data_IF_039739844082
#
_entry.id   IF_039739844082
#
_cell.length_a   1.000
_cell.length_b   1.000
_cell.length_c   1.000
_cell.angle_alpha   90.00
_cell.angle_beta   90.00
_cell.angle_gamma   90.00
#
_symmetry.space_group_name_H-M   'P 1'
#
loop_
_entity.id
_entity.type
_entity.pdbx_description
1 polymer ?
#
# COMPACT_ATOMS: atom_id res chain seq x y z
N UNK A 1 -4.90 9.21 -20.43
CA UNK A 1 -5.39 10.56 -20.35
C UNK A 1 -4.61 11.39 -18.99
N UNK A 2 -4.02 11.09 -18.00
CA UNK A 2 -2.96 11.65 -17.11
C UNK A 2 -1.23 12.09 -18.11
N UNK A 3 -1.66 11.99 -19.44
CA UNK A 3 -0.07 12.47 -20.03
C UNK A 3 1.24 11.49 -19.87
N UNK A 4 2.22 11.85 -20.00
CA UNK A 4 3.29 10.78 -19.89
C UNK A 4 4.02 11.35 -18.28
N UNK A 5 4.66 10.40 -17.76
CA UNK A 5 5.25 10.32 -16.03
C UNK A 5 6.31 11.02 -15.98
N UNK A 6 6.33 12.07 -15.49
CA UNK A 6 7.69 12.63 -15.38
C UNK A 6 7.85 13.24 -13.99
N UNK A 7 9.23 13.11 -14.15
CA UNK A 7 10.25 12.73 -12.09
C UNK A 7 9.84 14.36 -11.61
N UNK A 8 9.78 15.11 -10.95
CA UNK A 8 10.18 16.10 -10.18
C UNK A 8 11.78 16.08 -9.95
N UNK A 9 12.45 17.42 -10.01
CA UNK A 9 14.15 17.16 -9.56
C UNK A 9 13.79 16.88 -8.29
N UNK A 10 14.60 16.10 -7.98
CA UNK A 10 15.15 15.93 -6.07
C UNK A 10 15.08 17.03 -5.94
N UNK A 11 15.94 18.41 -5.72
CA UNK A 11 16.34 19.27 -4.72
C UNK A 11 14.97 20.62 -4.98
N UNK A 12 14.08 20.31 -5.52
CA UNK A 12 12.65 20.74 -5.49
C UNK A 12 11.66 20.16 -4.38
N UNK A 13 11.84 18.87 -4.57
CA UNK A 13 11.17 17.82 -3.29
C UNK A 13 11.75 18.20 -2.17
N UNK A 14 12.85 17.98 -1.94
CA UNK A 14 13.90 18.24 -0.34
C UNK A 14 13.51 19.49 -0.22
N UNK A 15 13.83 20.73 -1.23
CA UNK A 15 13.12 22.24 -0.90
C UNK A 15 12.32 21.72 -0.12
N UNK A 16 10.74 21.61 -0.91
CA UNK A 16 9.48 21.39 -0.54
C UNK A 16 9.42 20.65 0.84
N UNK A 17 9.85 19.40 1.33
CA UNK A 17 9.99 18.95 2.50
C UNK A 17 10.36 19.86 3.92
N UNK A 18 11.57 20.29 3.65
CA UNK A 18 12.62 21.18 4.47
C UNK A 18 11.59 22.71 4.82
N UNK A 19 10.28 22.95 3.83
CA UNK A 19 9.71 24.04 3.80
C UNK A 19 8.75 23.35 4.76
N UNK A 20 7.86 22.52 4.54
CA UNK A 20 6.86 22.29 5.39
C UNK A 20 7.24 22.18 7.01
N UNK A 21 8.31 21.39 7.16
CA UNK A 21 9.31 20.72 8.19
C UNK A 21 9.18 22.27 9.19
N UNK A 22 9.71 23.24 8.60
CA UNK A 22 9.74 24.20 9.08
C UNK A 22 8.65 25.22 9.67
N UNK A 23 7.52 24.46 9.47
CA UNK A 23 6.20 24.77 9.63
C UNK A 23 5.82 23.71 10.44
N UNK A 24 6.47 22.92 11.04
CA UNK A 24 5.70 22.24 12.06
C UNK A 24 5.43 20.58 11.86
N UNK A 25 5.95 20.94 10.30
CA UNK A 25 5.00 19.03 9.78
C UNK A 25 6.29 17.92 10.34
N UNK A 26 5.68 17.04 10.87
CA UNK A 26 6.85 16.11 11.72
C UNK A 26 6.41 14.52 10.65
N UNK A 27 5.76 14.27 9.66
CA UNK A 27 5.72 13.44 8.60
C UNK A 27 5.09 13.90 7.54
N UNK A 28 5.59 13.41 6.30
CA UNK A 28 5.28 13.67 4.78
C UNK A 28 5.35 12.42 4.52
N UNK A 29 4.35 12.07 3.37
CA UNK A 29 3.71 10.93 2.38
C UNK A 29 4.04 11.37 0.97
N UNK A 30 4.81 10.94 0.27
CA UNK A 30 5.11 10.98 -0.99
C UNK A 30 4.35 10.24 -1.92
N UNK A 31 3.66 10.77 -3.00
CA UNK A 31 2.79 10.20 -3.91
C UNK A 31 2.77 10.42 -5.32
N UNK A 32 2.76 9.45 -5.95
CA UNK A 32 2.62 9.38 -7.57
C UNK A 32 1.80 8.43 -7.81
N UNK A 33 1.56 8.21 -9.24
CA UNK A 33 1.32 6.67 -10.00
C UNK A 33 1.83 6.28 -9.94
N UNK A 34 2.82 5.69 -10.10
CA UNK A 34 3.96 4.40 -9.46
C UNK A 34 4.83 5.12 -8.95
N UNK A 35 5.29 5.58 -7.62
CA UNK A 35 6.32 6.08 -6.77
C UNK A 35 7.56 5.24 -7.14
N UNK A 36 7.26 4.30 -7.06
CA UNK A 36 8.79 3.91 -7.23
C UNK A 36 9.50 3.15 -8.57
N UNK A 37 8.58 4.23 -9.55
CA UNK A 37 9.37 4.53 -11.33
C UNK A 37 10.05 5.91 -11.23
N UNK A 38 9.95 6.45 -9.47
CA UNK A 38 10.57 7.78 -9.67
C UNK A 38 12.29 8.07 -10.50
N UNK A 39 12.14 9.16 -10.92
CA UNK A 39 13.91 9.41 -11.60
C UNK A 39 14.24 8.76 -12.58
N UNK A 40 13.57 7.69 -13.39
CA UNK A 40 13.28 7.35 -14.75
C UNK A 40 13.55 8.77 -16.21
N UNK A 41 13.03 9.53 -15.59
CA UNK A 41 12.84 10.90 -16.54
C UNK A 41 13.74 11.52 -16.02
N UNK A 42 14.76 11.62 -15.27
CA UNK A 42 15.20 12.92 -15.24
C UNK A 42 16.78 12.59 -15.95
N UNK A 43 17.58 13.94 -15.88
CA UNK A 43 18.58 14.15 -16.81
C UNK A 43 19.65 13.25 -16.27
N UNK A 44 20.06 13.40 -14.67
CA UNK A 44 20.77 12.73 -14.16
C UNK A 44 19.99 11.56 -13.72
N UNK A 45 19.87 10.19 -13.61
CA UNK A 45 19.09 9.37 -12.73
C UNK A 45 19.37 8.94 -11.45
N UNK A 46 18.53 9.30 -10.73
CA UNK A 46 18.09 8.63 -9.30
C UNK A 46 17.38 8.01 -8.95
N UNK A 47 17.25 6.91 -8.00
CA UNK A 47 16.41 6.18 -7.65
C UNK A 47 15.58 6.54 -7.07
N UNK A 48 13.87 5.83 -6.27
CA UNK A 48 13.19 6.36 -5.29
C UNK A 48 13.74 5.73 -4.15
N UNK A 49 14.82 4.80 -3.81
CA UNK A 49 15.50 4.73 -2.41
C UNK A 49 16.55 5.83 -2.25
N UNK A 50 17.14 6.13 -3.65
CA UNK A 50 18.19 7.24 -3.63
C UNK A 50 17.21 8.60 -3.09
N UNK A 51 16.41 9.25 -2.74
CA UNK A 51 15.30 10.20 -2.97
C UNK A 51 14.71 9.30 -1.72
N UNK A 52 14.40 8.56 -1.00
CA UNK A 52 14.04 8.56 0.16
C UNK A 52 15.27 9.01 1.09
N UNK A 53 16.40 8.13 0.88
CA UNK A 53 17.78 8.67 1.93
C UNK A 53 17.96 9.90 1.71
N UNK A 54 17.71 10.93 1.01
CA UNK A 54 18.18 12.40 0.73
C UNK A 54 16.68 13.09 1.52
N UNK A 55 15.77 12.66 1.35
CA UNK A 55 14.84 13.30 2.28
C UNK A 55 14.47 12.86 3.98
N UNK A 56 15.63 11.31 4.04
CA UNK A 56 15.94 11.30 5.01
C UNK A 56 16.62 12.30 5.85
N UNK A 57 17.26 12.67 5.46
CA UNK A 57 18.68 13.55 6.01
C UNK A 57 17.81 15.20 6.45
N UNK A 58 16.58 15.16 5.75
CA UNK A 58 16.17 16.77 6.67
C UNK A 58 15.72 16.75 7.97
N UNK A 59 16.83 17.49 8.71
CA UNK A 59 16.34 17.51 9.86
C UNK A 59 14.78 18.16 10.68
N UNK A 60 14.12 17.85 11.56
CA UNK A 60 13.04 17.99 12.22
C UNK A 60 12.01 16.90 11.53
N UNK A 61 11.86 16.14 10.21
CA UNK A 61 11.25 15.68 9.80
C UNK A 61 11.35 13.90 10.59
N UNK A 62 9.90 13.33 11.12
CA UNK A 62 9.93 12.50 11.78
C UNK A 62 9.69 10.84 11.07
N UNK A 63 8.99 11.53 10.58
CA UNK A 63 8.38 9.73 9.54
C UNK A 63 8.10 9.99 7.88
N UNK A 64 8.61 9.17 6.99
CA UNK A 64 8.52 9.37 5.83
C UNK A 64 7.28 8.05 5.53
N UNK A 65 6.13 8.20 4.83
CA UNK A 65 5.37 7.62 3.93
C UNK A 65 5.81 7.71 2.54
N UNK A 66 4.93 6.27 2.05
CA UNK A 66 4.66 6.80 0.48
C UNK A 66 4.26 5.95 -0.21
N UNK A 67 2.77 5.95 -0.66
CA UNK A 67 1.88 5.00 -1.64
C UNK A 67 2.13 4.83 -3.09
N UNK A 68 1.03 3.53 -3.68
CA UNK A 68 1.50 3.35 -4.88
C UNK A 68 2.40 2.93 -5.53
N UNK A 69 3.30 2.12 -5.06
CA UNK A 69 4.58 1.52 -5.34
C UNK A 69 3.72 0.14 -6.11
N UNK A 70 4.43 -0.13 -7.43
CA UNK A 70 4.05 -1.06 -8.33
C UNK A 70 4.85 -2.30 -8.02
N UNK A 71 4.39 -3.80 -8.04
CA UNK A 71 4.87 -5.10 -7.13
C UNK A 71 6.23 -5.18 -8.24
N UNK A 72 5.58 -4.80 -9.66
CA UNK A 72 7.07 -5.35 -10.57
C UNK A 72 7.95 -4.51 -10.59
N UNK A 73 8.20 -2.89 -10.23
CA UNK A 73 8.65 -2.24 -9.94
C UNK A 73 10.06 -1.71 -8.82
N UNK A 74 9.55 -2.54 -7.77
CA UNK A 74 10.12 -2.70 -6.43
C UNK A 74 11.34 -3.43 -6.35
N UNK A 75 12.64 -2.82 -6.01
CA UNK A 75 13.69 -2.96 -6.27
C UNK A 75 14.02 -3.69 -4.89
N UNK A 76 15.14 -4.07 -4.85
CA UNK A 76 15.70 -4.62 -3.68
C UNK A 76 16.76 -3.38 -2.82
N UNK A 77 16.25 -2.28 -3.45
CA UNK A 77 17.45 -1.21 -2.95
C UNK A 77 16.23 -0.38 -1.86
N UNK A 78 14.96 -0.47 -2.85
CA UNK A 78 14.10 0.18 -2.18
C UNK A 78 13.68 -0.61 -0.36
N UNK A 79 13.72 -1.86 -0.77
CA UNK A 79 13.88 -2.94 0.28
C UNK A 79 14.68 -2.67 1.68
N UNK A 80 15.69 -2.42 0.96
CA UNK A 80 16.53 -1.81 2.02
C UNK A 80 16.85 -0.80 2.71
N UNK A 81 16.13 0.19 1.96
CA UNK A 81 16.54 1.51 2.57
C UNK A 81 15.01 1.09 3.62
N UNK A 82 13.33 0.84 3.27
CA UNK A 82 12.71 0.43 3.96
C UNK A 82 13.15 -0.55 5.74
N UNK A 83 14.12 -1.21 5.51
CA UNK A 83 14.49 -2.39 6.54
C UNK A 83 15.77 -1.11 7.31
N UNK A 84 16.26 -0.46 6.91
CA UNK A 84 17.60 0.48 7.56
C UNK A 84 17.21 1.77 7.89
N UNK A 85 16.25 2.61 7.55
CA UNK A 85 15.73 3.68 7.36
C UNK A 85 15.12 3.99 9.01
N UNK A 86 15.37 5.12 9.91
CA UNK A 86 15.30 5.41 11.00
C UNK A 86 13.46 6.07 11.02
N UNK A 87 13.60 6.82 9.87
CA UNK A 87 12.37 7.56 9.51
C UNK A 87 11.46 6.68 8.15
N UNK A 88 11.41 6.01 7.73
CA UNK A 88 10.99 5.42 6.48
C UNK A 88 10.15 4.66 7.33
N UNK A 89 8.62 4.90 7.01
CA UNK A 89 7.75 4.24 7.86
C UNK A 89 7.90 2.67 7.26
N UNK A 90 7.77 1.84 8.55
CA UNK A 90 7.55 0.27 7.52
C UNK A 90 5.90 -0.30 7.53
N UNK A 91 5.55 0.25 6.62
CA UNK A 91 4.34 0.31 5.96
C UNK A 91 4.37 -0.07 4.62
N UNK A 92 3.90 -0.94 3.34
CA UNK A 92 3.83 -1.19 1.96
C UNK A 92 2.81 -1.74 2.07
N UNK A 93 1.88 -0.14 1.41
CA UNK A 93 1.11 -0.54 0.33
C UNK A 93 1.75 -1.19 -0.81
N UNK A 94 0.18 -2.35 -1.17
CA UNK A 94 1.37 -3.14 -2.42
C UNK A 94 0.26 -3.88 -2.96
N UNK A 95 -0.90 -2.88 -3.91
CA UNK A 95 -2.17 -3.46 -4.72
C UNK A 95 -1.90 -4.71 -5.17
N UNK A 96 -2.29 -5.73 -4.98
CA UNK A 96 -2.41 -6.93 -5.70
C UNK A 96 -3.93 -7.37 -6.69
N UNK A 97 -4.91 -6.56 -6.75
CA UNK A 97 -6.05 -6.50 -7.74
C UNK A 97 -6.63 -7.69 -7.42
N UNK A 98 -5.99 -8.70 -7.81
CA UNK A 98 -6.53 -10.06 -7.69
C UNK A 98 -5.22 -10.80 -7.14
N UNK A 99 -5.94 -12.01 -6.65
CA UNK A 99 -4.96 -13.36 -6.70
C UNK A 99 -4.86 -14.48 -7.87
N UNK A 100 -5.35 -14.19 -8.89
CA UNK A 100 -6.00 -15.13 -9.88
C UNK A 100 -4.47 -14.57 -10.94
N UNK A 101 -3.57 -15.26 -11.24
CA UNK A 101 -2.69 -15.00 -12.18
C UNK A 101 -3.36 -14.89 -13.34
N UNK A 102 -4.38 -15.53 -13.87
CA UNK A 102 -5.49 -15.67 -15.26
C UNK A 102 -6.59 -14.18 -15.10
N UNK A 103 -6.32 -13.74 -13.91
CA UNK A 103 -7.48 -12.45 -13.84
C UNK A 103 -5.83 -11.27 -13.89
N UNK A 104 -5.13 -11.52 -13.36
CA UNK A 104 -3.94 -10.40 -13.91
C UNK A 104 -3.24 -10.06 -14.83
N UNK A 105 -3.66 -11.26 -15.52
CA UNK A 105 -3.20 -11.62 -17.38
C UNK A 105 -4.23 -10.31 -17.62
N UNK A 106 -5.63 -10.67 -17.88
CA UNK A 106 -6.86 -10.29 -18.43
C UNK A 106 -7.14 -8.38 -17.76
N UNK A 107 -6.27 -8.01 -16.65
CA UNK A 107 -6.50 -7.05 -16.06
C UNK A 107 -4.94 -5.91 -16.45
N UNK A 108 -4.29 -6.27 -17.40
CA UNK A 108 -2.62 -5.82 -17.65
C UNK A 108 -2.14 -6.56 -16.71
N UNK A 109 -1.68 -6.56 -15.75
CA UNK A 109 -0.59 -6.98 -14.70
C UNK A 109 0.18 -7.70 -15.56
N UNK A 110 1.86 -7.33 -14.80
CA UNK A 110 2.62 -8.03 -15.58
C UNK A 110 3.56 -9.07 -14.60
N UNK A 111 2.95 -9.39 -13.75
CA UNK A 111 3.14 -10.37 -12.30
C UNK A 111 2.10 -11.61 -12.53
N UNK A 112 2.48 -12.61 -11.75
CA UNK A 112 2.00 -13.82 -11.69
C UNK A 112 1.72 -13.60 -9.94
N UNK A 113 0.94 -14.52 -9.27
CA UNK A 113 0.27 -14.80 -8.29
C UNK A 113 1.61 -15.33 -7.36
N UNK A 114 1.95 -16.13 -7.71
CA UNK A 114 3.36 -16.77 -7.23
C UNK A 114 4.29 -15.50 -7.47
N UNK A 115 4.48 -14.90 -7.92
CA UNK A 115 5.66 -13.73 -7.60
C UNK A 115 5.14 -12.69 -7.04
N UNK A 116 3.81 -12.68 -6.78
CA UNK A 116 3.74 -11.46 -5.56
C UNK A 116 3.55 -11.84 -4.50
N UNK A 117 3.73 -13.34 -3.94
CA UNK A 117 3.55 -14.07 -2.92
C UNK A 117 5.08 -14.01 -2.86
N UNK A 118 5.85 -14.25 -3.65
CA UNK A 118 7.24 -14.77 -3.32
C UNK A 118 8.21 -13.07 -3.14
N UNK A 119 7.53 -11.80 -3.65
CA UNK A 119 7.58 -10.47 -3.56
C UNK A 119 7.04 -10.52 -1.98
N UNK A 120 6.19 -10.14 -1.70
CA UNK A 120 5.70 -10.39 0.12
C UNK A 120 6.29 -10.67 0.73
N UNK A 121 7.04 -12.31 1.03
CA UNK A 121 7.58 -12.98 2.18
C UNK A 121 8.51 -12.07 1.99
N UNK A 122 9.23 -11.85 0.75
CA UNK A 122 10.91 -11.08 0.66
C UNK A 122 10.81 -9.77 1.30
N UNK A 123 9.67 -9.33 1.30
CA UNK A 123 9.90 -7.84 1.93
C UNK A 123 9.32 -8.26 3.73
N UNK A 124 8.74 -9.12 3.85
CA UNK A 124 8.72 -9.42 4.90
C UNK A 124 9.59 -10.22 6.23
N UNK A 125 10.74 -11.11 5.30
CA UNK A 125 11.88 -11.51 6.19
C UNK A 125 13.06 -10.50 6.14
N UNK A 126 12.66 -9.45 5.00
CA UNK A 126 13.99 -8.09 5.28
C UNK A 126 13.51 -6.90 6.21
N UNK A 127 12.02 -6.91 6.46
CA UNK A 127 11.53 -5.74 7.21
C UNK A 127 10.66 -6.19 8.10
N UNK A 128 11.66 -7.06 9.48
CA UNK A 128 10.52 -7.09 10.44
C UNK A 128 9.45 -6.51 10.80
N UNK A 129 8.04 -7.07 10.81
CA UNK A 129 7.39 -5.99 12.03
C UNK A 129 6.64 -5.00 10.39
N UNK A 130 7.08 -5.18 9.33
CA UNK A 130 6.29 -4.49 8.47
C UNK A 130 4.70 -4.86 7.83
N UNK A 131 3.55 -3.66 8.17
CA UNK A 131 2.85 -3.86 7.79
C UNK A 131 1.79 -4.24 6.15
N UNK A 132 1.46 -4.93 5.33
CA UNK A 132 1.18 -4.35 4.47
C UNK A 132 -0.52 -4.17 4.25
N UNK A 133 -0.95 -3.38 3.24
CA UNK A 133 -1.83 -3.20 2.60
C UNK A 133 -2.21 -3.66 1.35
N UNK A 134 -3.68 -2.94 0.26
CA UNK A 134 -3.54 -4.02 -0.72
C UNK A 134 -4.94 -3.12 -1.09
N UNK A 135 -4.89 -3.41 -2.64
CA UNK A 135 -6.17 -3.34 -3.51
C UNK A 135 -6.55 -4.49 -3.78
N UNK A 136 -8.18 -4.94 -3.97
CA UNK A 136 -8.47 -6.09 -4.17
C UNK A 136 -9.76 -5.40 -5.01
N UNK A 137 -9.69 -6.16 -6.08
CA UNK A 137 -11.02 -6.01 -7.37
C UNK A 137 -11.95 -7.63 -7.06
N UNK A 138 -13.08 -7.46 -6.61
CA UNK A 138 -14.33 -8.16 -7.08
C UNK A 138 -15.07 -7.73 -7.68
N UNK A 139 -15.43 -9.53 -8.84
CA UNK A 139 -16.14 -9.57 -10.15
C UNK A 139 -16.02 -8.76 -11.30
N UNK A 140 -14.19 -8.60 -11.70
CA UNK A 140 -13.59 -8.34 -12.65
C UNK A 140 -14.70 -9.34 -13.71
N UNK A 141 -14.60 -8.65 -15.02
CA UNK A 141 -15.60 -9.64 -16.26
C UNK A 141 -14.82 -11.01 -16.33
N UNK A 142 -15.63 -11.82 -16.27
CA UNK A 142 -14.69 -13.29 -16.78
C UNK A 142 -14.53 -14.11 -15.53
N UNK A 143 -14.23 -13.39 -14.16
CA UNK A 143 -13.61 -13.78 -12.68
C UNK A 143 -15.04 -15.43 -12.40
N UNK A 144 -14.48 -16.04 -12.21
CA UNK A 144 -14.68 -17.68 -11.79
C UNK A 144 -14.91 -17.42 -10.10
N UNK A 145 -15.02 -18.83 -9.81
CA UNK A 145 -15.08 -18.78 -8.50
C UNK A 145 -13.81 -19.27 -8.05
N UNK A 146 -13.22 -20.45 -9.06
CA UNK A 146 -12.02 -20.57 -8.93
C UNK A 146 -10.91 -19.41 -8.52
N UNK A 147 -10.85 -18.17 -9.13
CA UNK A 147 -10.29 -17.17 -9.33
C UNK A 147 -10.33 -16.19 -7.79
N UNK A 148 -11.48 -16.32 -7.82
CA UNK A 148 -11.72 -15.55 -6.22
C UNK A 148 -11.38 -16.38 -5.18
N UNK A 149 -11.78 -17.95 -5.11
CA UNK A 149 -10.56 -18.65 -4.35
C UNK A 149 -9.01 -18.63 -4.09
N UNK A 150 -8.30 -18.65 -5.22
CA UNK A 150 -6.79 -18.03 -5.17
C UNK A 150 -7.37 -16.68 -5.18
N UNK A 151 -7.87 -15.57 -4.80
CA UNK A 151 -7.73 -14.42 -4.06
C UNK A 151 -7.72 -14.34 -2.50
N UNK A 152 -8.85 -15.18 -2.03
CA UNK A 152 -8.89 -15.76 -0.75
C UNK A 152 -7.64 -16.11 -0.34
N UNK A 153 -6.88 -17.15 -1.02
CA UNK A 153 -5.60 -18.38 -0.40
C UNK A 153 -4.36 -16.71 -0.39
N UNK A 154 -3.84 -16.13 -1.28
CA UNK A 154 -3.46 -14.95 -1.45
C UNK A 154 -3.78 -13.96 -0.03
N UNK A 155 -4.62 -13.85 0.09
CA UNK A 155 -4.93 -12.98 1.42
C UNK A 155 -4.58 -14.16 3.08
N UNK A 156 -4.91 -14.96 3.00
CA UNK A 156 -4.52 -16.33 3.66
C UNK A 156 -2.86 -16.25 4.07
N UNK A 157 -2.37 -16.32 2.63
CA UNK A 157 -1.30 -16.24 2.44
C UNK A 157 -0.04 -15.21 3.22
N UNK A 158 -0.16 -14.27 2.98
CA UNK A 158 -0.03 -12.86 2.72
C UNK A 158 -0.07 -12.26 4.10
N UNK A 159 -0.96 -12.30 4.60
CA UNK A 159 -1.74 -12.02 5.71
C UNK A 159 -1.96 -10.18 5.60
N UNK A 160 -2.73 -9.72 5.19
CA UNK A 160 -2.89 -8.37 5.07
C UNK A 160 -3.47 -7.47 6.10
N UNK A 161 -2.88 -6.41 6.46
CA UNK A 161 -3.43 -5.83 8.00
C UNK A 161 -4.74 -4.97 7.16
N UNK A 162 -4.59 -4.84 5.95
CA UNK A 162 -5.66 -3.41 5.49
C UNK A 162 -6.22 -4.18 4.10
N UNK A 163 -7.43 -3.64 3.49
CA UNK A 163 -6.85 -3.75 2.14
C UNK A 163 -8.20 -2.79 1.96
N UNK A 164 -7.97 -2.14 0.57
CA UNK A 164 -9.16 -1.52 -0.36
C UNK A 164 -9.29 -2.34 -0.89
N UNK A 165 -10.57 -2.52 -0.67
CA UNK A 165 -11.94 -3.54 -1.58
C UNK A 165 -13.10 -2.58 -2.27
N UNK A 166 -12.69 -3.19 -3.44
CA UNK A 166 -13.60 -2.41 -4.48
C UNK A 166 -14.25 -3.99 -5.51
N UNK A 167 -15.77 -3.21 -5.96
CA UNK A 167 -16.56 -3.83 -6.79
C UNK A 167 -16.11 -3.48 -8.14
N UNK A 168 -16.16 -4.07 -9.13
CA UNK A 168 -15.48 -4.28 -10.14
C UNK A 168 -16.69 -3.01 -10.97
N UNK A 169 -16.18 -1.69 -11.35
CA UNK A 169 -16.87 -0.70 -11.98
C UNK A 169 -16.52 -0.61 -13.49
N UNK A 170 -17.69 -0.45 -14.48
CA UNK A 170 -17.81 -0.35 -15.50
C UNK A 170 -17.28 1.00 -16.03
N UNK A 171 -15.68 1.22 -16.85
CA UNK A 171 -15.52 2.75 -17.09
C UNK A 171 -15.86 2.22 -18.82
N UNK A 172 -16.03 3.27 -19.04
CA UNK A 172 -16.13 3.80 -20.91
C UNK A 172 -14.95 3.96 -21.61
N UNK A 173 -14.67 3.00 -22.59
CA UNK A 173 -13.17 3.38 -23.42
C UNK A 173 -12.32 2.47 -22.89
N UNK A 174 -12.71 1.44 -21.79
CA UNK A 174 -11.65 0.28 -21.43
C UNK A 174 -12.26 -1.59 -21.68
N UNK A 175 -11.36 -1.79 -22.14
CA UNK A 175 -11.34 -3.32 -22.96
C UNK A 175 -12.35 -4.01 -21.28
N UNK A 176 -12.12 -4.18 -20.56
CA UNK A 176 -12.99 -5.20 -19.38
C UNK A 176 -14.63 -4.04 -19.65
N UNK A 177 -14.84 -3.51 -19.88
CA UNK A 177 -16.41 -2.50 -20.21
C UNK A 177 -16.94 -3.61 -21.57
N UNK A 178 -16.41 -3.53 -22.66
CA UNK A 178 -16.69 -4.35 -23.80
C UNK A 178 -17.30 -5.79 -23.53
N UNK A 179 -16.02 -7.07 -22.04
CA UNK A 179 -16.38 -7.97 -21.80
C UNK A 179 -17.71 -8.46 -21.75
N UNK A 180 -18.46 -9.23 -22.54
CA UNK A 180 -19.20 -10.07 -22.22
C UNK A 180 -19.76 -10.93 -21.24
N UNK A 181 -18.57 -11.43 -20.10
CA UNK A 181 -18.20 -12.58 -19.05
C UNK A 181 -18.81 -11.63 -18.34
N UNK A 182 -19.62 -10.56 -17.63
CA UNK A 182 -19.96 -10.06 -16.64
C UNK A 182 -20.52 -10.87 -15.80
N UNK A 183 -19.79 -10.53 -14.10
CA UNK A 183 -20.18 -11.36 -13.31
C UNK A 183 -21.75 -10.85 -12.97
N UNK A 184 -22.35 -11.92 -12.16
CA UNK A 184 -23.83 -11.72 -11.86
C UNK A 184 -23.42 -10.90 -10.18
N UNK A 185 -24.35 -9.83 -10.08
CA UNK A 185 -24.54 -8.99 -8.98
C UNK A 185 -25.09 -9.67 -7.36
N UNK A 186 -25.33 -10.81 -7.55
CA UNK A 186 -25.31 -11.65 -6.07
C UNK A 186 -24.43 -12.76 -6.04
N UNK A 187 -23.74 -12.84 -6.92
CA UNK A 187 -22.31 -13.97 -7.10
C UNK A 187 -21.41 -12.77 -6.35
N UNK A 188 -21.30 -11.71 -7.13
CA UNK A 188 -20.37 -10.38 -6.14
C UNK A 188 -20.54 -9.98 -5.02
N UNK A 189 -22.19 -10.09 -4.60
CA UNK A 189 -22.41 -9.62 -3.31
C UNK A 189 -22.03 -10.74 -2.49
N UNK A 190 -21.86 -12.03 -2.87
CA UNK A 190 -21.72 -12.89 -1.69
C UNK A 190 -19.87 -13.20 -1.80
N UNK A 191 -19.43 -13.33 -2.75
CA UNK A 191 -17.45 -12.68 -2.85
C UNK A 191 -17.13 -11.70 -2.28
N UNK A 192 -17.89 -10.77 -1.88
CA UNK A 192 -17.60 -9.22 -1.30
C UNK A 192 -17.56 -9.07 -0.40
N UNK A 193 -18.56 -10.12 0.40
CA UNK A 193 -19.01 -10.35 1.44
C UNK A 193 -18.03 -10.98 2.60
N UNK A 194 -17.78 -12.29 1.63
CA UNK A 194 -16.74 -13.82 1.92
C UNK A 194 -15.49 -12.99 2.01
N UNK A 195 -14.73 -11.91 1.29
CA UNK A 195 -13.58 -11.16 1.51
C UNK A 195 -13.70 -10.32 2.57
N UNK A 196 -14.57 -10.08 2.85
CA UNK A 196 -14.29 -8.46 3.69
C UNK A 196 -14.25 -9.61 5.16
N UNK A 197 -15.05 -10.97 5.71
CA UNK A 197 -15.00 -11.48 6.52
C UNK A 197 -13.79 -12.28 6.62
N UNK A 198 -12.86 -12.37 6.00
CA UNK A 198 -11.31 -12.94 5.66
C UNK A 198 -10.55 -11.75 6.08
N UNK A 199 -10.76 -10.53 5.73
CA UNK A 199 -9.96 -9.45 5.90
C UNK A 199 -10.10 -8.87 7.43
N UNK A 200 -11.29 -8.81 7.54
CA UNK A 200 -11.56 -8.74 9.16
C UNK A 200 -10.97 -9.72 10.15
N UNK A 201 -10.74 -11.13 9.85
CA UNK A 201 -10.22 -12.09 10.72
C UNK A 201 -8.73 -11.70 10.73
N UNK A 202 -8.28 -11.57 9.38
CA UNK A 202 -6.16 -11.30 9.27
C UNK A 202 -6.08 -10.28 10.04
N UNK A 203 -6.93 -8.75 9.71
CA UNK A 203 -6.91 -7.65 10.50
C UNK A 203 -6.65 -7.97 12.20
N UNK A 204 -7.45 -8.42 12.56
CA UNK A 204 -8.35 -8.87 14.04
C UNK A 204 -6.80 -9.95 14.44
N UNK A 205 -5.99 -10.44 13.71
CA UNK A 205 -5.37 -11.73 14.50
C UNK A 205 -3.85 -11.08 14.16
N UNK A 206 -3.23 -10.18 13.32
CA UNK A 206 -2.83 -8.91 13.04
C UNK A 206 -2.56 -7.78 14.23
N UNK A 207 -3.64 -7.25 14.74
CA UNK A 207 -3.72 -6.13 15.70
C UNK A 207 -3.66 -7.24 17.30
N UNK A 208 -3.89 -8.44 17.21
CA UNK A 208 -3.63 -9.36 18.18
C UNK A 208 -2.15 -9.60 18.82
N UNK A 209 -1.60 -9.33 17.72
CA UNK A 209 -0.05 -9.80 18.39
C UNK A 209 0.92 -8.49 18.52
N UNK A 210 0.54 -7.33 18.53
CA UNK A 210 0.89 -6.05 19.17
C UNK A 210 0.08 -5.54 20.46
N UNK A 211 -0.90 -6.50 20.53
CA UNK A 211 -0.78 -6.45 22.52
C UNK A 211 0.31 -6.95 23.34
N UNK A 212 0.88 -5.88 23.91
CA UNK A 212 2.37 -5.78 24.79
C UNK A 212 3.44 -5.06 24.44
N UNK A 213 3.44 -4.53 22.94
CA UNK A 213 4.29 -3.86 22.65
C UNK A 213 4.32 -2.57 23.29
N UNK A 214 5.42 -2.26 23.01
CA UNK A 214 5.82 -0.69 23.25
C UNK A 214 5.87 0.30 21.61
N UNK A 215 4.80 0.99 21.26
CA UNK A 215 4.96 1.65 19.84
C UNK A 215 5.03 2.68 20.33
N UNK A 216 5.98 3.63 19.52
CA UNK A 216 5.92 5.19 19.25
C UNK A 216 4.76 5.41 17.80
N UNK A 217 3.73 6.74 18.83
CA UNK A 217 2.90 7.27 17.74
C UNK A 217 2.77 8.16 17.70
N UNK A 218 2.65 9.12 16.12
CA UNK A 218 2.43 9.93 16.11
C UNK A 218 1.19 10.40 16.41
N UNK A 219 0.95 12.04 17.08
CA UNK A 219 -0.55 11.78 17.65
C UNK A 219 -1.02 13.03 16.20
N UNK A 220 -2.15 13.11 16.09
CA UNK A 220 -2.86 13.52 14.75
C UNK A 220 -3.48 14.69 15.52
N UNK A 221 -5.06 14.55 16.35
CA UNK A 221 -5.82 14.95 17.04
C UNK A 221 -5.92 14.17 18.17
N UNK A 222 -7.02 15.02 18.88
CA UNK A 222 -8.04 14.85 19.59
C UNK A 222 -9.20 14.17 19.43
N UNK A 223 -9.31 12.63 19.87
CA UNK A 223 -10.68 12.03 19.90
C UNK A 223 -12.37 12.50 19.61
N UNK A 224 -12.92 12.81 18.90
CA UNK A 224 -14.02 13.51 18.48
C UNK A 224 -14.98 12.72 19.37
N UNK A 225 -14.81 11.46 19.84
CA UNK A 225 -15.73 10.78 20.06
C UNK A 225 -16.24 10.46 21.70
N UNK A 226 -14.86 10.19 21.79
CA UNK A 226 -14.42 10.09 23.61
C UNK A 226 -13.83 10.71 23.84
N UNK A 227 -14.04 11.88 25.23
CA UNK A 227 -13.42 12.98 25.84
C UNK A 227 -12.18 12.48 26.45
N UNK A 228 -10.99 13.29 26.42
CA UNK A 228 -9.29 12.48 27.34
C UNK A 228 -8.83 12.01 26.59
N UNK A 229 -9.33 11.18 25.27
CA UNK A 229 -8.41 10.52 24.36
C UNK A 229 -7.99 10.77 23.72
N UNK A 230 -6.87 10.57 22.75
CA UNK A 230 -6.15 11.33 21.29
C UNK A 230 -5.90 10.39 20.70
N UNK A 231 -6.39 10.17 19.59
CA UNK A 231 -5.96 9.39 18.30
C UNK A 231 -4.68 9.73 17.49
N UNK A 232 -3.81 8.82 16.87
CA UNK A 232 -2.48 8.45 16.79
C UNK A 232 -2.23 7.33 15.71
N UNK A 233 -1.21 7.52 14.65
CA UNK A 233 -0.73 6.35 13.97
C UNK A 233 0.52 5.98 14.71
N UNK A 234 0.48 4.73 14.12
CA UNK A 234 1.68 4.13 14.42
C UNK A 234 2.88 3.61 13.10
N UNK A 235 3.71 3.44 13.08
CA UNK A 235 5.07 3.41 11.84
C UNK A 235 4.25 2.82 11.22
N UNK A 236 3.41 1.33 11.62
CA UNK A 236 3.12 0.46 10.39
C UNK A 236 1.44 0.94 9.71
N UNK A 237 1.32 1.97 10.14
CA UNK A 237 -0.39 2.99 9.53
C UNK A 237 -1.13 2.43 10.30
N UNK A 238 -1.14 1.89 11.43
CA UNK A 238 -1.99 1.62 12.58
C UNK A 238 -2.50 2.67 13.32
N UNK A 239 -4.34 2.83 13.22
CA UNK A 239 -4.55 4.00 13.79
C UNK A 239 -4.76 3.35 15.42
N UNK A 240 -4.47 4.28 16.66
CA UNK A 240 -4.80 4.34 17.70
C UNK A 240 -5.34 5.26 18.45
N UNK A 241 -6.14 4.57 19.44
CA UNK A 241 -6.76 5.49 20.53
C UNK A 241 -6.42 5.43 21.61
N UNK A 242 -5.87 6.18 22.35
CA UNK A 242 -5.34 5.85 23.89
C UNK A 242 -5.70 7.65 24.94
N UNK A 243 -5.59 7.29 25.90
CA UNK A 243 -5.65 8.50 27.44
C UNK A 243 -4.39 9.55 26.83
N UNK A 244 -4.48 10.65 26.86
CA UNK A 244 -3.52 11.46 26.79
C UNK A 244 -3.82 12.83 27.73
#
# INVERSE_FOLDING_TARGET
>A
VRGRERSRKPEDIIKEVKQVVSEGVKEVMLLGQNVNSYGKTLEEPMSFAQLLREVEKVEGLERIRFMTPHPKDLSDELIEVMATSKKVCKHMHLPMQSGSSRLLKLMNRHYTKEQYIALAKKIQERIPGVSFTTDIIVGFPGETEEDFEETLDVVREVGFDSAYTYVYSKRSGTPAASMEDQVDKDVIKDRFDRLLALLKETSAKNCKKKVGDIERVLIEEENTHEEGMLTGRLENNLLVHFKG
#
